data_IF_712747889681
#
_entry.id   IF_712747889681
#
_cell.length_a   1.000
_cell.length_b   1.000
_cell.length_c   1.000
_cell.angle_alpha   90.00
_cell.angle_beta   90.00
_cell.angle_gamma   90.00
#
_symmetry.space_group_name_H-M   'P 1'
#
loop_
_entity.id
_entity.type
_entity.pdbx_description
1 polymer ?
#
# COMPACT_ATOMS: atom_id res chain seq x y z
N UNK A 1 -40.13 -39.01 -21.44
CA UNK A 1 -38.72 -39.38 -21.14
C UNK A 1 -37.82 -37.68 -21.76
N UNK A 2 -37.95 -37.76 -22.94
CA UNK A 2 -37.38 -36.35 -23.27
C UNK A 2 -37.90 -35.33 -23.04
N UNK A 3 -39.05 -34.81 -22.21
CA UNK A 3 -39.07 -33.48 -21.74
C UNK A 3 -38.61 -33.49 -20.95
N UNK A 4 -38.07 -34.67 -20.16
CA UNK A 4 -37.76 -35.06 -18.33
C UNK A 4 -36.42 -34.40 -18.28
N UNK A 5 -35.51 -35.16 -19.33
CA UNK A 5 -34.30 -34.66 -19.77
C UNK A 5 -33.66 -33.41 -20.37
N UNK A 6 -34.85 -32.89 -20.80
CA UNK A 6 -34.66 -31.21 -21.36
C UNK A 6 -34.73 -30.31 -20.08
N UNK A 7 -35.87 -30.57 -19.63
CA UNK A 7 -35.77 -29.94 -18.39
C UNK A 7 -35.20 -29.90 -17.42
N UNK A 8 -34.24 -31.10 -16.94
CA UNK A 8 -33.17 -31.77 -16.03
C UNK A 8 -31.91 -30.69 -16.46
N UNK A 9 -31.85 -30.80 -17.97
CA UNK A 9 -30.83 -30.06 -18.47
C UNK A 9 -30.89 -28.70 -18.33
N UNK A 10 -32.05 -27.98 -18.47
CA UNK A 10 -32.41 -26.70 -17.53
C UNK A 10 -31.73 -26.19 -16.82
N UNK A 11 -32.11 -27.16 -15.91
CA UNK A 11 -32.11 -26.85 -14.86
C UNK A 11 -30.37 -27.09 -14.09
N UNK A 12 -29.73 -28.09 -15.41
CA UNK A 12 -28.44 -27.92 -14.67
C UNK A 12 -27.73 -26.36 -14.99
N UNK A 13 -27.87 -26.31 -16.05
CA UNK A 13 -27.34 -25.26 -16.85
C UNK A 13 -28.05 -23.94 -15.84
N UNK A 14 -28.65 -23.64 -15.03
CA UNK A 14 -29.41 -22.77 -14.34
C UNK A 14 -28.45 -22.63 -13.12
N UNK A 15 -28.44 -23.89 -12.41
CA UNK A 15 -27.41 -24.28 -11.28
C UNK A 15 -25.84 -23.41 -11.62
N UNK A 16 -25.02 -24.26 -13.08
CA UNK A 16 -24.09 -23.89 -13.37
C UNK A 16 -23.41 -22.03 -13.35
N UNK A 17 -24.53 -21.65 -14.17
CA UNK A 17 -24.72 -20.13 -14.07
C UNK A 17 -24.46 -19.07 -12.85
N UNK A 18 -25.46 -19.84 -11.89
CA UNK A 18 -25.53 -19.66 -10.42
C UNK A 18 -23.97 -19.98 -10.13
N UNK A 19 -23.55 -20.88 -9.75
CA UNK A 19 -22.15 -20.67 -9.50
C UNK A 19 -21.14 -20.56 -10.03
N UNK A 20 -20.49 -20.07 -10.99
CA UNK A 20 -19.92 -19.07 -11.95
C UNK A 20 -20.36 -17.86 -11.64
N UNK A 21 -21.47 -17.17 -11.02
CA UNK A 21 -21.92 -15.80 -10.63
C UNK A 21 -21.19 -15.45 -9.27
N UNK A 22 -21.38 -17.03 -8.03
CA UNK A 22 -20.82 -16.72 -7.15
C UNK A 22 -19.45 -16.56 -7.13
N UNK A 23 -18.61 -17.45 -7.37
CA UNK A 23 -17.69 -17.53 -7.69
C UNK A 23 -16.51 -16.63 -8.07
N UNK A 24 -17.35 -15.65 -9.11
CA UNK A 24 -17.04 -14.23 -9.66
C UNK A 24 -17.17 -13.28 -8.42
N UNK A 25 -18.17 -13.00 -7.59
CA UNK A 25 -18.53 -11.69 -7.09
C UNK A 25 -17.49 -12.70 -5.91
N UNK A 26 -17.51 -13.76 -5.21
CA UNK A 26 -16.10 -14.34 -4.48
C UNK A 26 -14.97 -13.99 -4.85
N UNK A 27 -14.09 -13.86 -5.71
CA UNK A 27 -13.27 -13.06 -6.52
C UNK A 27 -13.08 -11.89 -6.38
N UNK A 28 -14.01 -11.16 -6.68
CA UNK A 28 -14.22 -9.39 -6.35
C UNK A 28 -13.81 -9.33 -5.16
N UNK A 29 -14.62 -9.24 -4.40
CA UNK A 29 -14.31 -9.21 -2.75
C UNK A 29 -13.35 -9.46 -2.21
N UNK A 30 -12.31 -10.59 -3.00
CA UNK A 30 -10.99 -11.36 -2.46
C UNK A 30 -10.39 -9.83 -2.81
N UNK A 31 -10.40 -9.27 -3.76
CA UNK A 31 -9.80 -8.12 -4.37
C UNK A 31 -9.94 -7.24 -3.60
N UNK A 32 -10.98 -7.07 -3.53
CA UNK A 32 -11.02 -5.51 -2.91
C UNK A 32 -10.73 -5.29 -1.16
N UNK A 33 -10.62 -6.76 -0.98
CA UNK A 33 -10.25 -7.12 0.84
C UNK A 33 -8.60 -7.15 0.68
N UNK A 34 -8.06 -7.63 -0.26
CA UNK A 34 -6.58 -7.02 -0.56
C UNK A 34 -6.39 -5.95 -0.43
N UNK A 35 -6.73 -5.17 -1.59
CA UNK A 35 -6.86 -3.82 -1.50
C UNK A 35 -6.83 -2.98 -0.36
N UNK A 36 -7.85 -3.25 0.57
CA UNK A 36 -7.91 -2.61 1.74
C UNK A 36 -6.75 -2.60 2.46
N UNK A 37 -6.51 -4.07 2.61
CA UNK A 37 -5.26 -4.40 4.08
C UNK A 37 -4.11 -3.55 2.94
N UNK A 38 -4.01 -3.56 1.89
CA UNK A 38 -2.68 -2.58 1.15
C UNK A 38 -2.95 -0.73 1.66
N UNK A 39 -4.46 -0.38 1.64
CA UNK A 39 -4.18 1.00 2.12
C UNK A 39 -4.04 1.29 3.20
N UNK A 40 -4.20 0.16 4.33
CA UNK A 40 -3.83 0.01 5.68
C UNK A 40 -2.41 0.25 5.99
N UNK A 41 -1.72 -0.42 5.40
CA UNK A 41 -0.31 -0.08 5.48
C UNK A 41 0.66 0.66 4.93
N UNK A 42 -0.10 1.28 3.91
CA UNK A 42 0.33 2.12 2.91
C UNK A 42 0.18 3.34 3.82
N UNK A 43 -1.13 3.07 4.62
CA UNK A 43 -1.35 4.93 5.93
C UNK A 43 -0.53 5.02 6.73
N UNK A 44 -0.53 3.49 7.41
CA UNK A 44 0.51 3.31 8.85
C UNK A 44 1.61 4.15 8.26
N UNK A 45 2.48 3.55 7.09
CA UNK A 45 3.81 4.00 6.82
C UNK A 45 3.61 5.06 6.63
N UNK A 46 2.97 6.23 6.12
CA UNK A 46 2.62 7.76 5.94
C UNK A 46 2.36 8.56 7.01
N UNK A 47 1.95 7.82 7.98
CA UNK A 47 1.50 8.02 9.25
C UNK A 47 2.91 7.81 10.02
N UNK A 48 3.94 7.21 10.15
CA UNK A 48 4.95 7.33 11.13
C UNK A 48 6.42 7.64 10.46
N UNK A 49 6.43 8.42 9.51
CA UNK A 49 7.01 9.16 8.29
C UNK A 49 7.32 10.34 8.95
N UNK A 50 6.36 11.13 9.41
CA UNK A 50 6.58 12.59 10.47
C UNK A 50 7.59 11.94 11.36
N UNK A 51 7.05 11.18 12.27
CA UNK A 51 7.92 10.75 13.64
C UNK A 51 9.07 10.26 13.39
N UNK A 52 9.67 9.63 12.36
CA UNK A 52 10.86 9.36 11.87
C UNK A 52 11.54 10.98 11.33
N UNK A 53 10.76 11.31 10.85
CA UNK A 53 11.48 12.26 10.16
C UNK A 53 11.86 13.16 12.02
N UNK A 54 11.02 13.77 12.41
CA UNK A 54 11.77 14.48 13.45
C UNK A 54 12.60 13.93 14.71
N UNK A 55 12.77 12.79 14.16
CA UNK A 55 13.68 11.70 15.06
C UNK A 55 15.41 11.92 14.48
N UNK A 56 15.30 11.93 12.92
CA UNK A 56 16.57 12.24 12.01
C UNK A 56 16.70 14.07 12.32
N UNK A 57 15.64 14.83 12.35
CA UNK A 57 15.95 15.65 12.23
C UNK A 57 16.29 16.62 13.66
N UNK A 58 16.45 15.63 14.65
CA UNK A 58 16.72 15.81 16.27
C UNK A 58 18.45 16.15 16.41
N UNK A 59 19.05 15.67 15.41
CA UNK A 59 20.80 15.09 15.33
C UNK A 59 20.66 15.52 13.72
N UNK A 60 20.39 15.47 12.75
CA UNK A 60 20.68 16.07 11.46
C UNK A 60 20.03 17.45 10.97
N UNK A 61 20.52 18.21 11.63
CA UNK A 61 19.45 19.64 11.41
C UNK A 61 19.62 20.35 9.91
N UNK A 62 21.29 20.49 9.45
CA UNK A 62 21.30 21.50 8.25
C UNK A 62 20.73 20.13 7.18
N UNK A 63 20.35 19.17 7.38
CA UNK A 63 19.35 18.04 6.03
C UNK A 63 18.64 18.83 5.46
N UNK A 64 17.97 19.62 5.16
CA UNK A 64 16.83 20.69 5.13
C UNK A 64 16.43 19.68 3.48
N UNK A 65 17.01 19.75 2.48
CA UNK A 65 16.43 19.12 1.50
C UNK A 65 16.49 17.85 1.10
N UNK A 66 16.64 16.96 2.34
CA UNK A 66 16.52 15.71 2.83
C UNK A 66 15.33 15.47 2.91
N UNK A 67 14.71 16.12 4.15
CA UNK A 67 13.82 16.46 4.62
C UNK A 67 12.25 16.90 4.13
N UNK A 68 12.32 17.90 3.32
CA UNK A 68 11.62 18.42 2.19
C UNK A 68 11.07 17.40 1.32
N UNK A 69 12.42 16.73 0.41
CA UNK A 69 12.10 15.75 -0.46
C UNK A 69 11.17 14.46 -0.20
N UNK A 70 11.40 14.01 1.56
CA UNK A 70 10.77 12.89 2.02
C UNK A 70 9.07 13.50 2.62
N UNK A 71 8.91 15.08 2.72
CA UNK A 71 7.52 15.34 2.92
C UNK A 71 7.12 15.46 1.72
N UNK A 72 7.55 16.05 0.68
CA UNK A 72 6.75 16.12 -0.57
C UNK A 72 6.35 14.89 -0.90
N UNK A 73 7.65 13.63 -1.47
CA UNK A 73 7.01 12.39 -1.51
C UNK A 73 6.35 12.20 -1.00
N UNK A 74 5.87 11.77 0.49
CA UNK A 74 5.08 11.47 1.53
C UNK A 74 3.66 12.32 1.24
N UNK A 75 3.66 13.48 0.79
CA UNK A 75 1.99 13.93 0.26
C UNK A 75 1.45 13.44 -1.18
N UNK A 76 2.49 13.54 -1.95
CA UNK A 76 2.40 12.86 -3.54
C UNK A 76 1.64 11.02 -2.96
N UNK A 77 2.91 10.37 -2.02
CA UNK A 77 2.24 9.12 -1.95
C UNK A 77 0.44 8.99 -1.63
N UNK A 78 0.31 10.23 -0.61
CA UNK A 78 -1.10 10.18 0.50
C UNK A 78 -1.97 11.15 -0.63
N UNK A 79 -1.75 11.46 -2.16
CA UNK A 79 -2.82 12.08 -2.40
C UNK A 79 -2.62 11.10 -4.07
N UNK A 80 -2.31 10.18 -4.15
CA UNK A 80 -2.93 9.35 -5.47
C UNK A 80 -4.01 8.43 -5.06
N UNK A 81 -4.94 8.58 -5.88
CA UNK A 81 -6.30 7.79 -6.44
C UNK A 81 -6.33 6.50 -7.13
N UNK A 82 -5.51 6.32 -7.62
CA UNK A 82 -5.43 4.96 -8.57
C UNK A 82 -4.04 3.93 -8.52
N UNK A 83 -4.13 3.09 -8.64
CA UNK A 83 -3.41 2.01 -8.46
C UNK A 83 -1.89 2.14 -8.47
N UNK A 84 -1.82 2.52 -10.31
CA UNK A 84 -0.64 2.91 -10.88
C UNK A 84 0.09 4.06 -10.23
N UNK A 85 -0.75 4.96 -10.05
CA UNK A 85 -0.24 6.29 -9.28
C UNK A 85 0.45 5.79 -8.05
N UNK A 86 -0.33 4.92 -7.30
CA UNK A 86 0.19 4.92 -5.76
C UNK A 86 1.75 4.49 -6.31
N UNK A 87 1.35 3.32 -6.78
CA UNK A 87 2.72 2.28 -7.16
C UNK A 87 3.88 3.01 -7.25
N UNK A 88 3.69 4.49 -8.40
CA UNK A 88 5.11 5.31 -8.56
C UNK A 88 4.87 6.45 -7.61
N UNK A 89 4.12 7.03 -6.48
CA UNK A 89 4.40 7.58 -5.45
C UNK A 89 4.99 6.94 -4.65
N UNK A 90 4.54 5.39 -4.27
CA UNK A 90 5.29 4.76 -3.36
C UNK A 90 7.40 4.84 -3.86
N UNK A 91 7.14 4.17 -4.53
CA UNK A 91 8.66 4.33 -5.03
C UNK A 91 9.86 5.27 -5.03
N UNK A 92 9.13 6.98 -5.33
CA UNK A 92 9.66 7.84 -5.60
C UNK A 92 9.60 7.68 -3.51
N UNK A 93 8.71 7.83 -2.86
CA UNK A 93 8.84 7.35 -1.22
C UNK A 93 9.68 6.68 -0.82
N UNK A 94 9.95 5.47 -1.19
CA UNK A 94 10.82 4.53 -0.83
C UNK A 94 12.42 5.31 -1.61
N UNK A 95 12.49 5.98 -2.58
CA UNK A 95 13.60 6.58 -2.51
C UNK A 95 14.31 7.63 -1.65
N UNK A 96 13.31 8.55 -1.41
CA UNK A 96 12.90 9.95 -0.54
C UNK A 96 13.92 9.04 0.81
N UNK A 97 13.38 7.79 1.33
CA UNK A 97 13.70 7.41 2.59
C UNK A 97 15.06 6.49 2.21
N UNK A 98 15.27 6.21 1.31
CA UNK A 98 16.83 5.48 1.24
C UNK A 98 17.74 6.66 1.52
N UNK A 99 17.35 8.04 0.86
CA UNK A 99 18.15 9.39 1.45
C UNK A 99 18.71 9.11 2.53
N UNK A 100 17.33 9.73 3.00
CA UNK A 100 17.16 9.74 4.66
C UNK A 100 17.68 8.92 5.54
N UNK A 101 17.84 7.69 5.42
CA UNK A 101 18.42 6.26 5.85
C UNK A 101 20.13 6.37 5.58
N UNK A 102 20.08 7.15 4.27
CA UNK A 102 21.76 7.43 3.70
C UNK A 102 22.50 8.52 5.07
N UNK A 103 21.52 9.43 5.00
CA UNK A 103 21.95 10.77 6.05
C UNK A 103 22.06 10.35 7.04
N UNK A 104 20.87 9.31 7.65
CA UNK A 104 20.93 8.91 9.26
C UNK A 104 22.09 7.52 9.34
N UNK A 105 23.01 7.40 8.59
CA UNK A 105 24.15 6.62 8.51
C UNK A 105 25.35 7.05 8.85
N UNK A 106 25.40 8.56 8.64
CA UNK A 106 26.34 9.52 8.63
C UNK A 106 26.46 10.44 9.85
N UNK A 107 25.62 10.47 10.76
CA UNK A 107 25.52 10.16 12.44
C UNK A 107 25.04 9.54 13.20
N UNK A 108 26.22 9.04 14.42
CA UNK A 108 26.70 7.63 14.58
C UNK A 108 25.64 8.24 15.90
N UNK A 109 25.52 8.96 16.82
CA UNK A 109 24.72 9.49 17.98
C UNK A 109 23.21 9.35 17.36
N UNK A 110 23.15 9.03 16.24
CA UNK A 110 21.54 8.79 15.44
C UNK A 110 21.65 6.92 15.67
N UNK A 111 22.21 6.45 14.79
CA UNK A 111 22.03 5.34 15.41
C UNK A 111 22.13 4.55 16.71
N UNK A 112 22.97 5.10 17.55
CA UNK A 112 22.77 4.84 18.86
C UNK A 112 21.15 5.04 19.52
N UNK A 113 20.82 5.93 19.09
CA UNK A 113 19.16 5.96 19.75
C UNK A 113 18.19 4.69 19.24
N UNK A 114 17.75 4.33 20.51
CA UNK A 114 16.96 2.94 20.64
C UNK A 114 15.52 3.94 19.80
N UNK A 115 15.22 4.89 19.57
CA UNK A 115 14.05 5.25 18.99
C UNK A 115 14.06 4.83 17.67
N UNK A 116 15.35 5.18 17.02
CA UNK A 116 15.69 5.29 15.49
C UNK A 116 15.53 3.77 15.37
N UNK A 117 15.78 2.86 16.27
CA UNK A 117 16.01 1.19 15.59
C UNK A 117 14.92 0.65 15.44
#
# INVERSE_FOLDING_TARGET
MILLVLLAAVVLLAFYGIAIYNKLVKLKNLVAEGWSGIDVQLKKRHDLIPNLVETVKGYAAHENETFENVTRARAAAQQATTIEGQQAAEKQLSTAMMKLIAVAEQYPELKANTNFL
#
